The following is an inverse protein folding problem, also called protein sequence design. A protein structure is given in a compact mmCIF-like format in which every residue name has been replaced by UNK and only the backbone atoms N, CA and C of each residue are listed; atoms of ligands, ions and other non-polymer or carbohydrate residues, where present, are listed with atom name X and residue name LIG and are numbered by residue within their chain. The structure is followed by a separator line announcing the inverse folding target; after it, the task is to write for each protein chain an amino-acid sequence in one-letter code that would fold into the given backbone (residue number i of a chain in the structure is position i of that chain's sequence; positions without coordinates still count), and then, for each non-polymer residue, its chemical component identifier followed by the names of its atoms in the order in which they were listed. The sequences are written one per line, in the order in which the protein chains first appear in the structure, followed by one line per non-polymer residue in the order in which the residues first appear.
data_IF_442648340569
#
_entry.id   IF_442648340569
#
_cell.length_a   1.000
_cell.length_b   1.000
_cell.length_c   1.000
_cell.angle_alpha   90.00
_cell.angle_beta   90.00
_cell.angle_gamma   90.00
#
_symmetry.space_group_name_H-M   'P 1'
#
loop_
_entity.id
_entity.type
_entity.pdbx_description
1 polymer ?
#
# COMPACT_ATOMS: atom_id res chain seq x y z
N UNK A 1 -13.93 6.08 -12.50
CA UNK A 1 -12.81 5.42 -11.74
C UNK A 1 -11.35 6.18 -11.56
N UNK A 2 -11.30 6.26 -10.23
CA UNK A 2 -10.00 6.69 -9.45
C UNK A 2 -8.90 5.65 -9.23
N UNK A 3 -7.78 5.77 -9.63
CA UNK A 3 -6.57 5.08 -9.56
C UNK A 3 -5.34 5.80 -8.65
N UNK A 4 -4.88 4.81 -7.66
CA UNK A 4 -4.17 5.35 -6.71
C UNK A 4 -2.19 4.84 -6.69
N UNK A 5 -1.88 5.55 -6.60
CA UNK A 5 -0.21 5.33 -6.64
C UNK A 5 0.39 4.91 -5.31
N UNK A 6 0.63 4.11 -5.26
CA UNK A 6 1.29 3.27 -3.71
C UNK A 6 2.73 3.31 -3.47
N UNK A 7 3.67 3.94 -2.83
CA UNK A 7 5.04 3.58 -3.08
C UNK A 7 4.66 3.29 -1.30
N UNK A 8 5.76 2.29 -1.17
CA UNK A 8 6.05 2.20 0.26
C UNK A 8 7.55 2.42 0.57
N UNK A 9 7.11 3.56 1.40
CA UNK A 9 8.34 4.48 2.23
C UNK A 9 8.82 4.24 2.99
N UNK A 10 8.22 2.76 4.27
CA UNK A 10 8.80 2.55 5.13
C UNK A 10 9.14 0.91 5.21
N UNK A 11 9.99 0.07 6.00
CA UNK A 11 10.78 -0.79 5.85
C UNK A 11 9.38 -1.73 6.36
N UNK A 12 9.14 -2.76 6.19
CA UNK A 12 8.12 -4.04 6.67
C UNK A 12 8.97 -4.45 7.53
N UNK A 13 10.17 -4.37 7.95
CA UNK A 13 10.51 -5.06 9.17
C UNK A 13 10.16 -4.86 10.47
N UNK A 14 10.01 -5.43 11.75
CA UNK A 14 9.33 -5.16 13.12
C UNK A 14 7.60 -4.83 12.62
N UNK A 15 7.19 -4.77 11.37
CA UNK A 15 6.05 -4.96 10.67
C UNK A 15 5.04 -6.06 11.50
N UNK A 16 3.57 -6.30 12.18
CA UNK A 16 2.90 -7.30 12.17
C UNK A 16 2.55 -7.69 10.91
N UNK A 17 2.33 -9.27 11.15
CA UNK A 17 2.38 -10.28 9.97
C UNK A 17 1.00 -9.99 8.91
N UNK A 18 0.03 -9.40 9.91
CA UNK A 18 -0.93 -8.44 8.65
C UNK A 18 -0.79 -7.36 8.04
N UNK A 19 0.02 -6.47 8.56
CA UNK A 19 0.48 -5.34 7.59
C UNK A 19 1.55 -5.99 6.61
N UNK A 20 2.52 -6.60 6.59
CA UNK A 20 3.13 -7.24 5.85
C UNK A 20 2.45 -7.88 4.38
N UNK A 21 1.43 -9.33 5.43
CA UNK A 21 0.47 -9.94 4.12
C UNK A 21 -0.13 -8.98 3.40
N UNK A 22 -0.67 -7.32 3.92
CA UNK A 22 -1.35 -6.94 3.29
C UNK A 22 -0.82 -5.93 2.10
N UNK A 23 0.67 -5.49 2.55
CA UNK A 23 1.65 -4.87 1.58
C UNK A 23 1.83 -5.36 0.24
N UNK A 24 2.05 -6.92 0.57
CA UNK A 24 2.53 -8.02 -0.28
C UNK A 24 0.66 -8.23 -1.27
N UNK A 25 0.14 -7.72 -1.09
CA UNK A 25 -0.92 -8.18 -1.48
C UNK A 25 -1.77 -6.95 -2.29
N UNK A 26 -0.38 -5.83 -2.26
CA UNK A 26 -0.25 -4.53 -3.00
C UNK A 26 0.63 -4.56 -4.11
N UNK A 27 1.26 -5.88 -3.89
CA UNK A 27 2.51 -5.57 -4.33
C UNK A 27 3.90 -5.18 -3.52
N UNK A 28 3.80 -4.87 -2.70
CA UNK A 28 5.07 -3.62 -2.43
C UNK A 28 5.73 -4.58 -1.24
N UNK A 29 7.11 -5.24 -1.34
CA UNK A 29 7.78 -5.91 -0.47
C UNK A 29 9.37 -5.21 -0.12
N UNK A 30 9.17 -3.61 -0.47
CA UNK A 30 10.55 -3.36 0.09
C UNK A 30 10.57 -1.53 -0.51
N UNK A 31 11.20 -1.09 0.61
CA UNK A 31 11.32 0.50 -0.07
C UNK A 31 11.47 0.62 -1.16
N UNK A 32 10.74 1.83 -1.84
CA UNK A 32 10.81 2.22 -2.89
C UNK A 32 9.49 1.72 -3.95
N UNK A 33 9.40 0.30 -3.61
CA UNK A 33 8.39 -0.66 -4.44
C UNK A 33 7.23 0.82 -4.44
N UNK A 34 6.62 0.27 -5.80
CA UNK A 34 5.51 1.25 -6.46
C UNK A 34 4.21 0.42 -7.06
N UNK A 35 3.52 0.59 -6.63
CA UNK A 35 2.28 0.13 -7.59
C UNK A 35 1.61 1.06 -7.32
N UNK A 36 0.54 0.51 -8.86
CA UNK A 36 -0.76 1.39 -8.96
C UNK A 36 -2.18 0.28 -8.62
N UNK A 37 -3.10 1.25 -7.77
CA UNK A 37 -3.87 0.04 -7.87
C UNK A 37 -5.34 0.78 -8.24
N UNK A 38 -6.78 0.31 -8.79
CA UNK A 38 -7.93 0.91 -8.78
C UNK A 38 -8.34 1.27 -7.50
N UNK A 39 -8.75 2.38 -7.40
CA UNK A 39 -9.37 2.97 -6.05
C UNK A 39 -10.76 2.07 -5.65
N UNK A 40 -10.77 1.12 -4.64
CA UNK A 40 -11.95 0.46 -4.30
C UNK A 40 -11.97 0.14 -2.68
N UNK A 41 -13.42 -0.37 -2.43
CA UNK A 41 -13.54 -0.06 -0.60
C UNK A 41 -12.42 -1.09 -0.21
N UNK A 42 -11.93 -2.73 -1.57
CA UNK A 42 -11.21 -3.36 -0.96
C UNK A 42 -9.67 -2.46 -0.82
N UNK A 43 -9.16 -1.93 -2.13
CA UNK A 43 -8.22 -1.28 -2.17
C UNK A 43 -7.78 -0.23 -1.04
N UNK A 44 -8.75 0.16 -0.67
CA UNK A 44 -8.88 1.01 0.36
C UNK A 44 -8.71 0.61 1.87
N UNK A 45 -9.03 -0.31 2.02
CA UNK A 45 -9.15 -1.35 3.44
C UNK A 45 -8.06 -1.49 3.73
N UNK A 46 -7.01 -1.72 2.20
CA UNK A 46 -5.44 -2.62 2.29
C UNK A 46 -4.55 -1.23 2.11
N UNK A 47 -4.84 0.12 1.86
CA UNK A 47 -4.59 1.15 2.18
C UNK A 47 -4.28 1.53 3.47
N UNK A 48 -5.18 1.80 4.18
CA UNK A 48 -5.52 1.91 5.75
C UNK A 48 -4.95 1.18 6.58
N UNK A 49 -4.97 0.22 6.74
CA UNK A 49 -4.25 -0.88 6.77
C UNK A 49 -2.30 -0.53 7.16
N UNK A 50 -1.77 -0.23 6.20
CA UNK A 50 -0.55 0.19 5.65
C UNK A 50 -0.14 1.60 5.29
N UNK A 51 -1.24 2.81 6.02
CA UNK A 51 -1.13 4.33 5.71
C UNK A 51 0.05 4.25 6.25
N UNK A 52 0.66 3.75 7.29
CA UNK A 52 1.72 4.53 8.03
C UNK A 52 3.03 4.18 7.49
N UNK A 53 2.97 3.42 6.47
CA UNK A 53 4.55 3.02 5.96
C UNK A 53 4.34 3.28 4.40
N UNK A 54 2.86 3.54 3.96
CA UNK A 54 3.13 3.72 2.15
C UNK A 54 2.95 5.31 2.19
N UNK A 55 3.02 5.94 1.04
CA UNK A 55 2.43 7.14 0.39
C UNK A 55 1.80 6.20 -0.57
N UNK A 56 0.45 7.79 -0.46
CA UNK A 56 -0.54 7.48 -1.33
C UNK A 56 -0.88 8.75 -2.14
N UNK A 57 -0.99 8.84 -3.45
CA UNK A 57 -0.97 9.87 -4.58
C UNK A 57 -2.49 9.37 -5.17
N UNK A 58 -3.44 9.78 -5.26
CA UNK A 58 -4.32 9.26 -6.36
C UNK A 58 -4.34 10.32 -7.48
N UNK A 59 -4.31 9.70 -8.49
CA UNK A 59 -4.68 9.95 -9.43
C UNK A 59 -6.18 9.98 -10.15
N UNK A 60 -6.57 11.59 -10.54
CA UNK A 60 -7.93 11.28 -11.18
C UNK A 60 -9.02 12.69 -10.95
#
# INVERSE_FOLDING_TARGET
MAKVTITLTKSLIGCLDKQIATAHSLGLRKIGDTTVQEYSDVTKGKIKVVSHLVSVEQEG
#
